data_IF_942911777261
#
_entry.id   IF_942911777261
#
_cell.length_a   1.000
_cell.length_b   1.000
_cell.length_c   1.000
_cell.angle_alpha   90.00
_cell.angle_beta   90.00
_cell.angle_gamma   90.00
#
_symmetry.space_group_name_H-M   'P 1'
#
loop_
_entity.id
_entity.type
_entity.pdbx_description
1 polymer ?
#
# COMPACT_ATOMS: atom_id res chain seq x y z
N UNK A 1 60.72 40.57 11.63
CA UNK A 1 59.04 40.21 11.91
C UNK A 1 58.76 39.72 13.54
N UNK A 2 57.68 40.75 14.30
CA UNK A 2 57.87 39.95 15.44
C UNK A 2 57.08 38.84 15.38
N UNK A 3 57.46 38.48 16.88
CA UNK A 3 56.26 37.44 17.78
C UNK A 3 54.68 37.60 17.58
N UNK A 4 54.61 38.76 17.67
CA UNK A 4 53.06 38.96 17.54
C UNK A 4 52.15 38.81 16.66
N UNK A 5 52.50 39.03 15.67
CA UNK A 5 51.82 38.73 14.57
C UNK A 5 51.59 37.42 14.33
N UNK A 6 52.54 36.58 14.68
CA UNK A 6 52.80 35.10 14.14
C UNK A 6 51.57 34.72 14.67
N UNK A 7 51.69 34.89 16.59
CA UNK A 7 50.50 34.75 17.65
C UNK A 7 49.19 34.59 16.69
N UNK A 8 48.83 36.11 16.01
CA UNK A 8 47.50 36.35 15.70
C UNK A 8 47.03 35.36 14.55
N UNK A 9 48.25 35.38 13.59
CA UNK A 9 47.98 34.04 12.56
C UNK A 9 47.59 32.52 12.95
N UNK A 10 47.96 32.62 14.19
CA UNK A 10 47.92 30.91 14.43
C UNK A 10 46.08 30.91 15.31
N UNK A 11 45.69 32.15 15.90
CA UNK A 11 44.58 32.00 16.71
C UNK A 11 43.56 31.93 15.44
N UNK A 12 43.69 33.04 14.30
CA UNK A 12 42.50 32.78 13.36
C UNK A 12 42.94 31.36 12.51
N UNK A 13 43.82 30.85 12.01
CA UNK A 13 43.62 29.78 11.56
C UNK A 13 42.90 28.44 12.57
N UNK A 14 43.40 28.79 13.72
CA UNK A 14 42.47 27.96 14.79
C UNK A 14 40.93 27.80 14.67
N UNK A 15 40.38 29.18 14.83
CA UNK A 15 39.21 29.42 14.83
C UNK A 15 38.73 29.15 13.59
N UNK A 16 38.97 29.06 12.26
CA UNK A 16 39.05 28.75 11.13
C UNK A 16 38.76 27.24 10.80
N UNK A 17 39.56 26.77 11.47
CA UNK A 17 39.74 25.44 11.49
C UNK A 17 38.53 25.06 12.28
N UNK A 18 38.28 25.34 13.75
CA UNK A 18 37.00 25.18 14.23
C UNK A 18 35.65 25.61 13.82
N UNK A 19 35.54 26.64 12.78
CA UNK A 19 34.52 26.64 12.28
C UNK A 19 34.25 25.61 11.24
N UNK A 20 35.21 25.20 10.66
CA UNK A 20 35.01 24.23 9.48
C UNK A 20 34.67 23.02 9.71
N UNK A 21 34.84 22.46 11.27
CA UNK A 21 34.81 21.13 12.02
C UNK A 21 33.29 21.37 12.21
N UNK A 22 32.76 22.55 12.98
CA UNK A 22 31.34 22.74 12.87
C UNK A 22 30.30 22.58 11.54
N UNK A 23 31.10 23.23 11.04
CA UNK A 23 30.32 23.37 9.75
C UNK A 23 29.84 21.84 9.46
N UNK A 24 31.04 21.06 9.09
CA UNK A 24 30.93 19.39 9.00
C UNK A 24 30.34 18.55 9.63
N UNK A 25 30.13 18.64 11.22
CA UNK A 25 29.38 18.10 11.98
C UNK A 25 28.17 18.36 11.32
N UNK A 26 27.35 19.30 11.57
CA UNK A 26 26.42 19.85 10.59
C UNK A 26 26.18 19.25 9.72
N UNK A 27 26.27 19.03 8.97
CA UNK A 27 26.04 18.99 7.39
C UNK A 27 26.04 17.38 7.57
N UNK A 28 26.87 16.65 8.20
CA UNK A 28 27.24 15.36 8.50
C UNK A 28 25.69 14.85 9.17
N UNK A 29 25.12 15.33 10.33
CA UNK A 29 23.86 15.76 11.13
C UNK A 29 22.45 15.93 9.95
N UNK A 30 22.38 16.77 9.55
CA UNK A 30 21.61 16.94 8.42
C UNK A 30 21.34 15.97 7.33
N UNK A 31 22.71 15.52 6.81
CA UNK A 31 22.58 14.11 5.70
C UNK A 31 21.85 12.87 6.45
N UNK A 32 22.57 12.91 7.57
CA UNK A 32 21.52 11.66 8.45
C UNK A 32 20.24 11.83 8.62
N UNK A 33 19.83 12.83 8.91
CA UNK A 33 18.46 13.14 9.12
C UNK A 33 17.81 13.15 7.48
N UNK A 34 18.00 13.91 6.90
CA UNK A 34 17.43 13.57 5.13
C UNK A 34 17.89 12.09 4.97
N UNK A 35 18.32 10.88 4.84
CA UNK A 35 17.97 9.83 4.67
C UNK A 35 17.18 9.48 5.41
N UNK A 36 17.13 9.19 6.90
CA UNK A 36 15.87 8.83 7.87
C UNK A 36 14.86 9.12 7.26
N UNK A 37 14.67 10.85 7.24
CA UNK A 37 13.26 11.23 6.75
C UNK A 37 12.98 10.65 5.07
N UNK A 38 13.70 10.20 4.06
CA UNK A 38 13.76 9.81 3.03
C UNK A 38 13.22 8.45 3.39
N UNK A 39 13.93 7.79 3.83
CA UNK A 39 13.44 6.49 4.43
C UNK A 39 12.20 5.73 4.64
N UNK A 40 11.50 6.81 5.47
CA UNK A 40 10.70 6.80 6.16
C UNK A 40 9.51 7.49 5.26
N UNK A 41 9.58 7.96 4.30
CA UNK A 41 8.61 8.82 3.33
C UNK A 41 8.63 7.46 2.11
N UNK A 42 9.99 6.49 1.84
CA UNK A 42 9.90 5.76 1.09
C UNK A 42 8.75 4.53 1.56
N UNK A 43 9.18 4.23 3.24
CA UNK A 43 8.64 3.52 3.66
C UNK A 43 7.16 3.59 3.55
N UNK A 44 6.16 4.80 3.82
CA UNK A 44 4.69 5.37 3.36
C UNK A 44 4.43 4.87 2.29
N UNK A 45 5.36 5.39 1.24
CA UNK A 45 4.94 5.16 0.27
C UNK A 45 4.45 3.91 -0.04
N UNK A 46 5.11 2.98 -0.10
CA UNK A 46 5.33 1.39 -0.28
C UNK A 46 3.74 1.25 0.27
N UNK A 47 3.38 1.49 1.55
CA UNK A 47 2.69 0.55 2.06
C UNK A 47 1.12 1.44 1.45
N UNK A 48 1.48 2.78 1.00
CA UNK A 48 0.21 4.05 0.50
C UNK A 48 -0.69 2.66 -0.92
N UNK A 49 1.34 2.41 -1.78
CA UNK A 49 0.90 1.70 -2.99
C UNK A 49 0.32 0.32 -2.71
N UNK A 50 0.87 -0.50 -1.60
CA UNK A 50 -0.21 -1.70 -1.21
C UNK A 50 -1.69 -1.23 -0.87
N UNK A 51 -1.84 -0.80 -0.30
CA UNK A 51 -3.27 -0.03 0.26
C UNK A 51 -3.77 -0.30 -1.08
N UNK A 52 -3.52 0.31 -2.57
CA UNK A 52 -4.33 1.03 -3.77
C UNK A 52 -4.01 -0.24 -4.37
N UNK A 53 -2.63 -1.10 -4.22
CA UNK A 53 -3.34 -2.21 -4.95
C UNK A 53 -4.33 -3.66 -4.47
N UNK A 54 -4.66 -3.69 -3.21
CA UNK A 54 -5.46 -4.11 -2.25
C UNK A 54 -7.10 -3.72 -2.86
N UNK A 55 -6.91 -2.18 -2.61
CA UNK A 55 -7.96 -2.12 -2.87
C UNK A 55 -8.84 -1.67 -4.30
N UNK A 56 -8.11 -1.70 -5.74
CA UNK A 56 -7.76 -2.68 -7.04
C UNK A 56 -8.20 -3.93 -7.18
N UNK A 57 -7.60 -4.90 -6.16
CA UNK A 57 -8.11 -6.08 -6.41
C UNK A 57 -9.60 -6.51 -5.74
N UNK A 58 -10.07 -5.75 -4.83
CA UNK A 58 -11.18 -5.92 -3.83
C UNK A 58 -12.51 -5.47 -5.20
N UNK A 59 -11.92 -4.11 -5.88
CA UNK A 59 -13.00 -3.96 -7.12
C UNK A 59 -13.19 -5.12 -7.99
N UNK A 60 -11.51 -5.89 -8.60
CA UNK A 60 -12.16 -6.68 -9.69
C UNK A 60 -13.35 -8.15 -8.95
N UNK A 61 -12.74 -8.13 -7.73
CA UNK A 61 -13.49 -8.88 -6.95
C UNK A 61 -15.18 -9.05 -6.69
N UNK A 62 -15.05 -7.47 -6.42
CA UNK A 62 -16.50 -7.56 -6.50
C UNK A 62 -17.59 -7.75 -8.36
N UNK A 63 -16.88 -7.21 -8.84
CA UNK A 63 -17.34 -7.22 -10.48
C UNK A 63 -16.71 -8.46 -10.45
N UNK A 64 -16.36 -9.19 -10.02
CA UNK A 64 -16.79 -10.95 -10.27
C UNK A 64 -17.96 -11.36 -9.51
N UNK A 65 -18.24 -10.89 -8.51
CA UNK A 65 -18.86 -11.23 -7.77
C UNK A 65 -20.40 -11.14 -8.16
N UNK A 66 -20.52 -10.01 -9.08
CA UNK A 66 -21.68 -9.79 -10.04
C UNK A 66 -22.12 -10.16 -10.38
N UNK A 67 -20.91 -10.65 -11.80
CA UNK A 67 -20.99 -11.18 -12.99
C UNK A 67 -21.33 -12.68 -12.56
N UNK A 68 -20.95 -13.51 -11.29
CA UNK A 68 -20.98 -14.99 -11.00
C UNK A 68 -22.78 -14.69 -10.25
N UNK A 69 -23.42 -14.10 -10.06
CA UNK A 69 -24.44 -13.40 -9.52
C UNK A 69 -25.54 -13.68 -11.01
N UNK A 70 -25.08 -12.33 -11.61
CA UNK A 70 -26.15 -12.39 -12.41
C UNK A 70 -26.05 -13.60 -13.83
N UNK A 71 -25.23 -14.47 -13.90
CA UNK A 71 -25.01 -15.36 -14.56
C UNK A 71 -25.85 -16.57 -14.15
N UNK A 72 -25.69 -16.66 -12.43
CA UNK A 72 -26.78 -17.35 -12.04
C UNK A 72 -28.25 -17.66 -12.07
N UNK A 73 -28.56 -15.96 -12.22
CA UNK A 73 -30.08 -14.97 -12.64
C UNK A 73 -30.38 -16.02 -14.16
N UNK A 74 -29.49 -15.76 -14.82
CA UNK A 74 -29.75 -15.63 -16.12
C UNK A 74 -30.04 -17.27 -16.14
N UNK A 75 -29.09 -17.71 -15.83
CA UNK A 75 -29.36 -19.50 -15.47
C UNK A 75 -30.65 -19.89 -15.20
N UNK A 76 -31.05 -19.92 -14.19
CA UNK A 76 -32.13 -19.60 -12.97
C UNK A 76 -33.58 -19.53 -14.41
N UNK A 77 -33.32 -18.27 -14.60
CA UNK A 77 -34.52 -17.76 -15.78
C UNK A 77 -34.71 -18.19 -17.26
N UNK A 78 -33.20 -18.86 -17.80
CA UNK A 78 -33.21 -19.61 -18.62
C UNK A 78 -34.56 -21.24 -18.36
N UNK A 79 -34.00 -21.60 -17.12
CA UNK A 79 -34.32 -22.97 -17.29
C UNK A 79 -36.06 -22.93 -16.88
N UNK A 80 -36.60 -21.72 -16.03
CA UNK A 80 -38.12 -21.76 -16.07
C UNK A 80 -38.76 -21.87 -17.62
N UNK A 81 -38.03 -21.33 -18.63
CA UNK A 81 -38.76 -21.97 -19.76
C UNK A 81 -37.98 -23.09 -20.24
N UNK A 82 -37.61 -24.31 -19.90
CA UNK A 82 -37.61 -25.59 -20.16
C UNK A 82 -37.88 -26.47 -18.95
N UNK A 83 -37.97 -27.85 -19.86
CA UNK A 83 -38.65 -28.92 -19.01
C UNK A 83 -37.48 -30.46 -18.92
N UNK A 84 -38.02 -30.98 -18.18
CA UNK A 84 -37.03 -32.31 -18.18
C UNK A 84 -35.24 -32.29 -17.66
N UNK A 85 -34.43 -32.63 -18.87
CA UNK A 85 -33.30 -33.13 -18.39
C UNK A 85 -32.48 -31.64 -18.32
N UNK A 86 -32.90 -30.80 -19.56
CA UNK A 86 -32.47 -29.88 -19.97
C UNK A 86 -32.66 -28.46 -18.79
N UNK A 87 -33.77 -28.45 -18.30
CA UNK A 87 -33.91 -27.55 -17.03
C UNK A 87 -33.22 -27.94 -15.84
N UNK A 88 -32.99 -29.33 -15.55
CA UNK A 88 -32.17 -29.75 -14.40
C UNK A 88 -30.96 -29.26 -14.55
N UNK A 89 -30.39 -29.41 -15.73
CA UNK A 89 -28.38 -28.65 -16.17
C UNK A 89 -28.84 -27.80 -16.10
N UNK A 90 -29.72 -26.55 -16.68
CA UNK A 90 -29.33 -25.37 -16.24
C UNK A 90 -29.34 -24.83 -15.03
N UNK A 91 -30.34 -25.73 -13.94
CA UNK A 91 -30.19 -24.95 -12.40
C UNK A 91 -29.02 -25.88 -11.45
N UNK A 92 -28.40 -26.84 -12.39
CA UNK A 92 -27.75 -26.78 -11.94
C UNK A 92 -26.30 -26.26 -11.82
N UNK A 93 -26.03 -25.81 -13.54
CA UNK A 93 -25.27 -24.71 -13.29
C UNK A 93 -24.90 -23.75 -12.95
N UNK A 94 -26.16 -23.16 -12.30
CA UNK A 94 -27.06 -21.79 -11.92
C UNK A 94 -26.43 -22.13 -10.13
N UNK A 95 -26.46 -23.07 -9.71
CA UNK A 95 -26.33 -23.25 -8.36
C UNK A 95 -25.02 -23.48 -7.65
N UNK A 96 -24.01 -24.15 -8.86
CA UNK A 96 -22.19 -24.13 -9.16
C UNK A 96 -21.94 -22.56 -9.17
N UNK A 97 -22.94 -21.52 -9.53
CA UNK A 97 -21.99 -20.18 -9.82
C UNK A 97 -22.86 -19.50 -8.52
N UNK A 98 -23.56 -19.80 -7.73
CA UNK A 98 -24.23 -19.15 -6.84
C UNK A 98 -23.49 -19.81 -5.43
N UNK A 99 -22.86 -21.47 -5.51
CA UNK A 99 -21.76 -20.89 -4.27
C UNK A 99 -20.94 -20.90 -4.61
N UNK A 100 -19.92 -20.41 -5.93
CA UNK A 100 -18.50 -19.60 -6.38
C UNK A 100 -19.10 -17.98 -6.10
N UNK A 101 -20.35 -17.63 -6.18
CA UNK A 101 -20.45 -16.32 -5.82
C UNK A 101 -20.41 -16.27 -4.38
N UNK A 102 -20.75 -16.84 -3.61
CA UNK A 102 -20.98 -17.13 -2.16
C UNK A 102 -19.27 -17.20 -1.64
N UNK A 103 -18.74 -17.92 -2.13
CA UNK A 103 -17.61 -17.98 -1.83
C UNK A 103 -16.67 -16.76 -1.86
N UNK A 104 -16.86 -16.12 -3.36
CA UNK A 104 -15.94 -15.09 -3.31
C UNK A 104 -16.52 -13.47 -2.37
N UNK A 105 -17.93 -13.25 -2.33
CA UNK A 105 -18.38 -12.68 -1.38
C UNK A 105 -17.62 -12.96 0.12
N UNK A 106 -17.19 -14.48 0.32
CA UNK A 106 -16.45 -14.39 1.44
C UNK A 106 -14.92 -14.25 1.63
N UNK A 107 -14.53 -14.20 0.35
CA UNK A 107 -13.22 -13.72 -0.07
C UNK A 107 -13.43 -12.18 0.02
N UNK A 108 -13.80 -12.10 -0.09
CA UNK A 108 -14.40 -9.72 -0.13
C UNK A 108 -14.72 -9.24 1.11
N UNK A 109 -15.52 -9.87 2.03
CA UNK A 109 -15.05 -9.19 3.35
C UNK A 109 -14.15 -9.24 4.20
N UNK A 110 -13.46 -10.71 3.65
CA UNK A 110 -11.26 -10.62 4.60
C UNK A 110 -11.23 -9.67 3.96
N UNK A 111 -11.15 -9.47 2.51
CA UNK A 111 -10.34 -8.55 2.04
C UNK A 111 -10.51 -6.99 2.30
N UNK A 112 -12.07 -6.48 2.11
CA UNK A 112 -12.24 -5.75 3.09
C UNK A 112 -11.74 -5.46 4.47
N UNK A 113 -11.84 -6.10 5.65
CA UNK A 113 -10.81 -6.25 6.33
C UNK A 113 -9.28 -6.03 6.83
N UNK A 114 -9.13 -6.85 5.82
CA UNK A 114 -7.15 -6.71 5.16
C UNK A 114 -7.01 -4.60 4.94
N UNK A 115 -7.79 -4.24 4.43
CA UNK A 115 -7.41 -3.07 3.81
C UNK A 115 -7.72 -2.32 4.66
N UNK A 116 -8.97 -2.05 5.70
CA UNK A 116 -9.30 -1.51 6.77
C UNK A 116 -7.66 -1.60 8.01
N UNK A 117 -7.68 -2.77 7.92
CA UNK A 117 -6.30 -2.91 8.80
C UNK A 117 -5.18 -2.30 8.53
N UNK A 118 -4.77 -2.39 7.45
CA UNK A 118 -3.89 -1.95 6.39
C UNK A 118 -3.68 -0.57 6.45
N UNK A 119 -4.94 0.31 6.28
CA UNK A 119 -5.58 1.06 6.58
C UNK A 119 -5.68 2.27 7.92
N UNK A 120 -5.87 1.36 8.94
CA UNK A 120 -5.37 1.44 10.11
C UNK A 120 -3.83 1.57 10.74
N UNK A 121 -2.74 1.04 10.00
CA UNK A 121 -1.68 0.79 10.58
C UNK A 121 -0.67 1.92 9.93
N UNK A 122 -0.97 2.59 7.92
CA UNK A 122 -0.95 3.56 7.89
C UNK A 122 -1.09 4.64 8.50
N UNK A 123 -2.06 4.98 8.70
CA UNK A 123 -2.03 6.14 9.63
C UNK A 123 -1.24 6.06 11.21
N UNK A 124 -1.15 5.01 11.51
CA UNK A 124 0.23 4.75 12.41
C UNK A 124 1.62 5.22 12.23
N UNK A 125 1.62 4.91 10.78
CA UNK A 125 3.07 4.75 10.54
C UNK A 125 3.57 6.34 10.50
N UNK A 126 4.77 6.74 11.49
CA UNK A 126 5.61 7.62 11.62
C UNK A 126 6.23 8.48 11.00
#
# INVERSE_FOLDING_TARGET
>A
MTPKTAQGLTKNLLASVASARSQYRLYLDQERNKRESDAQTQKRKAAEDELQELKQQRRVLDEVCAILENDANKLAEEAEGKAGSKMAQLITKSNTLRRRHKEKKEELVKMDKTIEEKAMELRHLP
#
